data_IF_075786733019
#
_entry.id   IF_075786733019
#
_cell.length_a   1.000
_cell.length_b   1.000
_cell.length_c   1.000
_cell.angle_alpha   90.00
_cell.angle_beta   90.00
_cell.angle_gamma   90.00
#
_symmetry.space_group_name_H-M   'P 1'
#
loop_
_entity.id
_entity.type
_entity.pdbx_description
1 polymer ?
#
# COMPACT_ATOMS: atom_id res chain seq x y z
N UNK A 1 -6.66 -32.77 -10.19
CA UNK A 1 -6.24 -32.01 -8.74
C UNK A 1 -5.69 -30.78 -8.66
N UNK A 2 -4.95 -30.08 -9.51
CA UNK A 2 -4.58 -28.81 -9.82
C UNK A 2 -5.28 -27.32 -10.02
N UNK A 3 -6.32 -27.84 -10.68
CA UNK A 3 -7.42 -26.89 -10.64
C UNK A 3 -8.26 -26.17 -9.12
N UNK A 4 -8.57 -27.12 -8.09
CA UNK A 4 -9.29 -26.71 -6.98
C UNK A 4 -7.91 -25.95 -6.00
N UNK A 5 -6.70 -26.58 -6.06
CA UNK A 5 -5.43 -25.63 -5.77
C UNK A 5 -5.71 -23.88 -6.41
N UNK A 6 -5.34 -23.91 -7.69
CA UNK A 6 -5.80 -22.83 -8.27
C UNK A 6 -6.36 -21.83 -8.22
N UNK A 7 -7.52 -22.22 -7.93
CA UNK A 7 -8.81 -21.40 -7.33
C UNK A 7 -9.21 -21.40 -6.18
N UNK A 8 -8.40 -21.74 -5.64
CA UNK A 8 -8.23 -21.45 -3.83
C UNK A 8 -7.26 -20.22 -3.44
N UNK A 9 -5.93 -20.86 -4.47
CA UNK A 9 -5.13 -19.75 -4.16
C UNK A 9 -5.37 -18.59 -4.93
N UNK A 10 -6.49 -18.27 -5.96
CA UNK A 10 -6.98 -17.04 -6.63
C UNK A 10 -7.64 -16.36 -5.02
N UNK A 11 -8.72 -17.08 -4.78
CA UNK A 11 -9.68 -16.77 -3.96
C UNK A 11 -9.02 -15.93 -2.44
N UNK A 12 -7.55 -16.26 -2.51
CA UNK A 12 -6.71 -15.78 -1.17
C UNK A 12 -6.12 -14.72 -1.60
N UNK A 13 -5.58 -14.27 -2.83
CA UNK A 13 -4.97 -13.48 -3.43
C UNK A 13 -5.77 -12.60 -3.06
N UNK A 14 -6.92 -12.62 -3.64
CA UNK A 14 -8.53 -11.68 -3.55
C UNK A 14 -8.85 -10.75 -2.43
N UNK A 15 -9.13 -12.36 -1.59
CA UNK A 15 -9.07 -11.57 0.27
C UNK A 15 -8.19 -11.29 0.32
N UNK A 16 -6.59 -11.50 0.69
CA UNK A 16 -5.55 -10.77 1.02
C UNK A 16 -5.82 -9.12 0.55
N UNK A 17 -5.56 -8.99 -1.20
CA UNK A 17 -5.96 -8.04 -1.46
C UNK A 17 -7.11 -6.94 -0.91
N UNK A 18 -8.15 -6.85 -0.37
CA UNK A 18 -9.24 -6.72 0.05
C UNK A 18 -8.95 -6.54 1.41
N UNK A 19 -8.28 -7.34 1.92
CA UNK A 19 -8.07 -7.23 3.41
C UNK A 19 -7.54 -6.27 3.95
N UNK A 20 -5.79 -6.28 3.08
CA UNK A 20 -5.20 -5.04 3.41
C UNK A 20 -5.61 -3.53 3.74
N UNK A 21 -6.14 -2.90 2.75
CA UNK A 21 -6.57 -1.26 3.14
C UNK A 21 -8.05 -1.60 4.30
N UNK A 22 -8.79 -2.80 4.46
CA UNK A 22 -10.19 -2.38 5.14
C UNK A 22 -9.95 -2.89 6.66
N UNK A 23 -9.03 -4.29 6.62
CA UNK A 23 -8.55 -4.98 8.18
C UNK A 23 -7.18 -5.05 8.54
N UNK A 24 -6.99 -4.81 9.63
CA UNK A 24 -5.45 -5.77 9.58
C UNK A 24 -5.66 -7.26 10.68
N UNK A 25 -7.18 -7.01 11.12
CA UNK A 25 -7.24 -8.22 11.65
C UNK A 25 -7.54 -9.17 10.67
N UNK A 26 -8.03 -9.47 9.78
CA UNK A 26 -8.53 -10.18 8.48
C UNK A 26 -7.12 -10.36 7.81
N UNK A 27 -5.78 -9.22 7.35
CA UNK A 27 -4.84 -9.86 6.63
C UNK A 27 -4.29 -10.89 7.95
N UNK A 28 -3.69 -10.45 9.10
CA UNK A 28 -3.24 -11.37 10.09
C UNK A 28 -3.42 -12.92 10.53
N UNK A 29 -4.77 -13.35 9.86
CA UNK A 29 -5.79 -14.64 9.74
C UNK A 29 -5.27 -14.38 8.31
N UNK A 30 -5.68 -14.44 7.68
CA UNK A 30 -5.59 -14.72 6.20
C UNK A 30 -3.90 -14.59 5.85
N UNK A 31 -3.06 -14.31 5.78
CA UNK A 31 -1.51 -14.54 5.69
C UNK A 31 -1.24 -15.58 6.26
N UNK A 32 -1.09 -16.30 7.57
CA UNK A 32 -1.14 -17.35 8.41
C UNK A 32 -1.78 -18.58 7.37
N UNK A 33 -2.54 -18.51 7.20
CA UNK A 33 -3.66 -19.12 6.48
C UNK A 33 -3.29 -19.76 5.35
N UNK A 34 -2.66 -18.88 4.18
CA UNK A 34 -2.15 -18.63 3.42
C UNK A 34 -0.83 -19.41 3.05
N UNK A 35 0.25 -19.38 4.08
CA UNK A 35 1.42 -20.12 4.38
C UNK A 35 0.86 -21.51 4.72
N UNK A 36 -0.25 -22.12 5.42
CA UNK A 36 -0.53 -23.50 5.62
C UNK A 36 -1.14 -24.14 4.33
N UNK A 37 -1.93 -23.46 3.82
CA UNK A 37 -2.44 -23.81 2.07
C UNK A 37 -1.61 -24.37 1.80
N UNK A 38 -0.57 -23.36 1.38
CA UNK A 38 0.80 -23.68 0.38
C UNK A 38 2.13 -24.83 0.95
N UNK A 39 1.66 -25.01 2.26
CA UNK A 39 2.34 -26.03 3.06
C UNK A 39 1.52 -27.02 2.15
N UNK A 40 0.13 -27.25 2.44
CA UNK A 40 -0.71 -28.45 2.14
C UNK A 40 -1.08 -28.66 0.81
N UNK A 41 -0.54 -27.61 -0.17
CA UNK A 41 -0.36 -27.93 -1.64
C UNK A 41 0.96 -28.41 -2.19
N UNK A 42 2.11 -28.49 -1.09
CA UNK A 42 3.17 -29.28 -1.64
C UNK A 42 3.81 -28.55 -2.99
N UNK A 43 4.31 -29.59 -3.64
CA UNK A 43 5.58 -28.56 -5.01
C UNK A 43 6.59 -28.01 -4.22
N UNK A 44 7.35 -28.52 -3.12
CA UNK A 44 8.37 -27.97 -2.27
C UNK A 44 9.82 -27.31 -3.39
N UNK A 45 10.26 -28.50 -4.05
CA UNK A 45 11.18 -28.36 -5.02
C UNK A 45 10.90 -27.05 -6.39
N UNK A 46 9.51 -26.79 -6.67
CA UNK A 46 8.88 -25.72 -7.91
C UNK A 46 8.95 -24.63 -6.76
N UNK A 47 8.61 -24.45 -5.74
CA UNK A 47 7.97 -23.04 -4.76
C UNK A 47 9.58 -22.69 -4.44
N UNK A 48 11.26 -23.36 -4.11
CA UNK A 48 12.44 -23.20 -3.72
C UNK A 48 13.10 -22.83 -4.96
N UNK A 49 12.68 -23.53 -6.17
CA UNK A 49 13.11 -22.64 -7.67
C UNK A 49 12.73 -21.35 -7.80
N UNK A 50 11.32 -20.92 -7.85
CA UNK A 50 11.05 -19.74 -7.82
C UNK A 50 11.19 -18.56 -7.26
N UNK A 51 11.55 -19.14 -5.53
CA UNK A 51 11.81 -17.86 -4.43
C UNK A 51 13.76 -17.90 -5.04
N UNK A 52 14.53 -18.59 -5.06
CA UNK A 52 15.62 -18.62 -5.83
C UNK A 52 15.62 -17.80 -6.66
N UNK A 53 15.01 -17.45 -8.05
CA UNK A 53 14.78 -16.52 -8.82
C UNK A 53 14.85 -15.22 -8.55
N UNK A 54 13.95 -14.80 -7.17
CA UNK A 54 14.08 -13.74 -6.93
C UNK A 54 14.71 -13.07 -5.16
N UNK A 55 16.24 -12.84 -5.84
CA UNK A 55 16.95 -11.80 -4.78
C UNK A 55 16.29 -11.42 -3.52
N UNK A 56 15.67 -10.75 -3.65
CA UNK A 56 14.90 -10.01 -2.50
C UNK A 56 13.97 -11.31 -1.86
N UNK A 57 13.48 -12.50 -2.33
CA UNK A 57 12.88 -13.08 -1.54
C UNK A 57 13.96 -14.00 -0.37
N UNK A 58 15.01 -13.79 -0.94
CA UNK A 58 16.34 -14.52 -0.47
C UNK A 58 16.90 -13.90 0.78
N UNK A 59 17.20 -12.37 0.56
CA UNK A 59 17.06 -11.74 1.79
C UNK A 59 16.26 -11.27 2.51
N UNK A 60 15.04 -11.10 2.37
CA UNK A 60 13.86 -11.52 3.20
C UNK A 60 14.21 -12.76 4.06
N UNK A 61 14.30 -13.88 3.46
CA UNK A 61 14.64 -15.08 4.34
C UNK A 61 15.65 -15.25 5.23
N UNK A 62 16.62 -14.73 4.87
CA UNK A 62 18.01 -14.30 5.58
C UNK A 62 18.06 -13.32 6.65
N UNK A 63 17.48 -12.45 6.36
CA UNK A 63 17.65 -11.67 7.58
C UNK A 63 16.42 -12.30 8.62
N UNK A 64 15.41 -12.80 8.06
CA UNK A 64 14.27 -13.47 9.53
C UNK A 64 14.71 -14.55 10.08
N UNK A 65 15.86 -15.53 9.42
CA UNK A 65 16.62 -16.37 9.92
C UNK A 65 18.02 -15.88 10.42
N UNK A 66 18.54 -14.93 10.85
CA UNK A 66 19.06 -14.16 11.25
C UNK A 66 18.53 -13.63 12.57
N UNK A 67 17.41 -13.10 12.32
CA UNK A 67 16.58 -12.82 13.65
C UNK A 67 16.52 -14.11 14.43
N UNK A 68 15.87 -15.18 13.93
CA UNK A 68 15.87 -16.70 15.22
C UNK A 68 17.07 -16.66 15.33
N UNK A 69 18.06 -16.59 14.56
CA UNK A 69 19.40 -16.92 15.52
C UNK A 69 19.74 -16.30 16.59
N UNK A 70 19.36 -14.83 16.23
CA UNK A 70 19.57 -14.10 17.58
C UNK A 70 18.84 -14.56 18.39
N UNK A 71 17.47 -15.26 18.84
CA UNK A 71 16.93 -15.89 19.86
C UNK A 71 17.97 -16.71 20.54
N UNK A 72 18.89 -17.49 20.12
CA UNK A 72 19.68 -18.31 21.03
C UNK A 72 20.53 -18.11 22.14
N UNK A 73 21.26 -16.63 21.42
CA UNK A 73 22.24 -16.13 22.64
C UNK A 73 21.43 -14.55 22.92
N UNK A 74 20.04 -14.79 22.95
CA UNK A 74 19.48 -13.19 23.77
C UNK A 74 19.00 -13.75 25.25
N UNK A 75 19.73 -12.73 26.19
CA UNK A 75 19.67 -12.79 27.49
C UNK A 75 17.92 -12.75 27.92
N UNK A 76 17.17 -12.38 27.50
CA UNK A 76 15.99 -11.80 27.66
C UNK A 76 14.68 -12.78 27.63
N UNK A 77 13.72 -12.95 28.15
CA UNK A 77 13.23 -13.63 28.21
C UNK A 77 12.49 -14.43 27.04
N UNK A 78 12.10 -15.58 26.69
CA UNK A 78 11.48 -16.11 25.30
C UNK A 78 10.25 -15.36 25.17
N UNK A 79 9.42 -14.94 25.93
CA UNK A 79 8.01 -14.21 25.92
C UNK A 79 8.47 -13.00 25.37
N UNK A 80 8.84 -12.31 25.60
CA UNK A 80 9.62 -10.77 25.17
C UNK A 80 10.25 -11.30 23.83
N UNK A 81 11.02 -11.67 23.82
CA UNK A 81 12.31 -12.07 22.35
C UNK A 81 10.99 -12.54 21.18
N UNK A 82 9.60 -13.59 21.49
CA UNK A 82 8.77 -14.12 20.91
C UNK A 82 8.01 -12.67 19.99
N UNK A 83 7.82 -11.88 20.69
CA UNK A 83 6.98 -10.26 20.29
C UNK A 83 7.78 -9.48 19.39
N UNK A 84 9.53 -9.64 19.67
CA UNK A 84 10.12 -9.02 18.81
C UNK A 84 10.36 -10.09 17.44
N UNK A 85 9.98 -11.15 17.37
CA UNK A 85 10.06 -12.12 16.34
C UNK A 85 8.55 -11.97 15.48
N UNK A 86 7.36 -11.78 16.38
CA UNK A 86 5.91 -11.72 16.00
C UNK A 86 5.99 -9.91 15.02
N UNK A 87 6.75 -9.16 15.27
CA UNK A 87 6.92 -8.10 14.59
C UNK A 87 7.52 -7.86 13.71
N UNK A 88 8.20 -9.17 13.54
CA UNK A 88 9.36 -9.07 12.16
C UNK A 88 8.71 -9.48 11.29
N UNK A 89 7.42 -10.54 11.51
CA UNK A 89 6.90 -11.93 10.37
C UNK A 89 6.60 -11.03 8.99
N UNK A 90 6.47 -9.81 9.38
CA UNK A 90 5.91 -9.27 7.82
C UNK A 90 7.54 -9.58 6.47
N UNK A 91 8.56 -9.73 7.14
CA UNK A 91 9.53 -10.40 6.29
C UNK A 91 9.19 -11.46 5.43
N UNK A 92 8.68 -12.34 6.34
CA UNK A 92 7.90 -13.78 5.56
C UNK A 92 6.71 -13.20 4.92
N UNK A 93 6.28 -12.23 4.81
CA UNK A 93 5.12 -12.10 3.54
C UNK A 93 5.82 -11.40 2.46
N UNK A 94 6.84 -11.50 2.36
CA UNK A 94 7.29 -10.63 0.63
C UNK A 94 7.57 -12.27 -0.35
N UNK A 95 7.88 -13.32 0.30
CA UNK A 95 8.13 -14.75 -0.13
C UNK A 95 7.10 -15.51 0.00
N UNK A 96 6.08 -14.63 0.81
CA UNK A 96 4.58 -15.65 0.48
C UNK A 96 4.16 -14.89 -0.39
N UNK A 97 3.85 -13.76 -0.81
CA UNK A 97 3.16 -12.87 -2.05
C UNK A 97 3.35 -13.63 -3.22
N UNK A 98 4.79 -13.69 -3.08
CA UNK A 98 5.92 -13.93 -4.44
C UNK A 98 4.80 -15.42 -5.26
N UNK A 99 5.07 -16.53 -4.05
CA UNK A 99 4.27 -17.50 -3.64
C UNK A 99 2.65 -18.05 -4.48
N UNK A 100 1.80 -16.83 -3.43
CA UNK A 100 0.74 -16.72 -4.22
C UNK A 100 0.35 -16.11 -5.21
N UNK A 101 0.63 -14.45 -5.39
CA UNK A 101 0.53 -13.99 -6.86
C UNK A 101 1.89 -14.64 -7.99
N UNK A 102 2.20 -15.55 -8.11
CA UNK A 102 2.95 -16.54 -8.76
C UNK A 102 2.10 -16.09 -10.23
N UNK A 103 1.28 -16.30 -10.35
CA UNK A 103 0.22 -16.03 -12.17
C UNK A 103 -0.47 -15.26 -12.21
N UNK A 104 -0.30 -14.57 -13.42
CA UNK A 104 -0.91 -13.48 -13.67
C UNK A 104 -2.17 -13.10 -13.57
N UNK A 105 -3.28 -14.41 -13.46
CA UNK A 105 -4.44 -13.88 -13.30
C UNK A 105 -4.71 -13.37 -11.83
N UNK A 106 -4.14 -14.44 -10.43
CA UNK A 106 -3.59 -14.19 -9.50
C UNK A 106 -3.57 -12.70 -8.95
N UNK A 107 -2.58 -12.38 -9.88
CA UNK A 107 -1.91 -11.19 -9.56
C UNK A 107 -2.92 -9.91 -9.80
N UNK A 108 -3.54 -10.06 -11.19
CA UNK A 108 -4.69 -9.33 -11.38
C UNK A 108 -5.47 -8.76 -10.30
N UNK A 109 -6.02 -10.19 -9.85
CA UNK A 109 -7.62 -10.33 -9.21
C UNK A 109 -7.01 -9.61 -8.08
N UNK A 110 -6.05 -9.84 -7.22
CA UNK A 110 -5.33 -9.40 -5.83
C UNK A 110 -5.05 -7.26 -5.90
N UNK A 111 -4.96 -7.44 -7.20
CA UNK A 111 -4.80 -6.03 -7.20
C UNK A 111 -6.21 -5.08 -7.38
N UNK A 112 -6.85 -5.74 -8.46
CA UNK A 112 -8.11 -5.20 -8.35
C UNK A 112 -9.09 -5.11 -6.96
N UNK A 113 -9.25 -6.09 -6.58
CA UNK A 113 -9.30 -6.13 -5.14
C UNK A 113 -9.43 -5.80 -4.03
N UNK A 114 -7.78 -4.90 -4.30
CA UNK A 114 -7.11 -3.77 -3.64
C UNK A 114 -7.50 -2.59 -3.71
N UNK A 115 -7.65 -1.91 -5.96
CA UNK A 115 -8.44 -0.70 -6.09
C UNK A 115 -9.57 -0.65 -5.47
N UNK A 116 -10.46 -2.17 -5.65
CA UNK A 116 -12.18 -1.69 -4.78
C UNK A 116 -12.25 -1.28 -3.88
N UNK A 117 -11.09 -2.17 -3.04
CA UNK A 117 -11.46 -1.65 -1.72
C UNK A 117 -10.83 -0.41 -1.24
N UNK A 118 -10.12 0.28 -2.04
CA UNK A 118 -9.02 1.64 -1.67
C UNK A 118 -10.65 2.70 -2.23
N UNK A 119 -11.16 2.23 -3.53
CA UNK A 119 -12.13 3.14 -4.33
C UNK A 119 -13.21 2.80 -2.95
N UNK A 120 -13.56 2.18 -2.60
CA UNK A 120 -14.61 1.86 -1.59
C UNK A 120 -14.17 2.89 -0.44
N UNK A 121 -12.88 3.07 -0.05
CA UNK A 121 -12.44 4.18 1.00
C UNK A 121 -12.72 5.13 0.74
N UNK A 122 -12.29 5.51 -0.46
CA UNK A 122 -12.45 7.12 -1.00
C UNK A 122 -13.83 7.57 -1.33
N UNK A 123 -14.23 6.36 -1.68
CA UNK A 123 -15.82 6.80 -1.50
C UNK A 123 -16.44 7.33 -0.24
N UNK A 124 -16.80 6.56 1.03
CA UNK A 124 -16.58 6.90 1.89
C UNK A 124 -15.69 7.66 2.39
N UNK A 125 -14.70 8.25 2.10
CA UNK A 125 -14.23 9.74 2.93
C UNK A 125 -14.92 10.76 2.33
N UNK A 126 -15.43 10.55 1.01
CA UNK A 126 -15.89 11.94 0.71
C UNK A 126 -17.21 12.18 1.12
N UNK A 127 -17.91 10.88 1.18
CA UNK A 127 -19.29 11.33 1.70
C UNK A 127 -19.35 11.52 3.08
N UNK A 128 -17.98 10.96 3.89
CA UNK A 128 -18.26 11.84 5.27
C UNK A 128 -17.81 12.96 5.53
N UNK A 129 -17.14 13.67 4.56
CA UNK A 129 -16.60 14.86 4.30
C UNK A 129 -17.66 15.81 3.53
N UNK A 130 -18.52 15.38 2.75
CA UNK A 130 -19.48 16.22 1.86
C UNK A 130 -20.73 16.29 3.09
N UNK A 131 -21.02 14.90 3.89
CA UNK A 131 -22.44 14.45 4.61
C UNK A 131 -22.54 15.25 6.12
N UNK A 132 -21.17 15.10 6.40
CA UNK A 132 -20.81 15.27 7.74
C UNK A 132 -20.78 13.77 8.65
N UNK A 133 -21.54 12.85 8.03
CA UNK A 133 -21.87 11.53 8.68
C UNK A 133 -20.21 10.92 9.15
N UNK A 134 -20.37 10.73 10.76
CA UNK A 134 -19.04 10.02 11.16
C UNK A 134 -19.24 8.19 10.70
N UNK A 135 -18.71 8.30 9.49
CA UNK A 135 -18.39 6.75 9.12
C UNK A 135 -17.08 6.38 9.47
N UNK A 136 -16.35 5.27 10.02
CA UNK A 136 -15.10 4.70 10.56
C UNK A 136 -14.86 5.54 11.92
N UNK A 137 -13.31 5.15 11.64
CA UNK A 137 -12.43 5.74 12.66
C UNK A 137 -12.03 7.51 13.11
N UNK A 138 -12.51 7.96 11.86
CA UNK A 138 -12.02 9.06 11.46
C UNK A 138 -12.88 10.92 11.68
N UNK A 139 -12.63 12.01 11.40
CA UNK A 139 -13.66 13.08 11.70
C UNK A 139 -14.52 13.39 10.41
N UNK A 140 -15.23 14.69 10.00
CA UNK A 140 -15.23 15.01 8.72
C UNK A 140 -14.47 15.90 8.52
N UNK A 141 -13.76 16.21 9.13
CA UNK A 141 -12.27 17.38 8.78
C UNK A 141 -11.43 16.62 8.36
N UNK A 142 -10.92 15.26 9.00
CA UNK A 142 -9.60 14.32 8.48
C UNK A 142 -10.77 12.34 8.40
N UNK A 143 -10.86 12.35 6.73
CA UNK A 143 -12.11 10.97 7.26
C UNK A 143 -10.78 10.09 6.79
N UNK A 144 -10.89 9.54 7.74
CA UNK A 144 -10.03 8.19 7.19
C UNK A 144 -11.22 7.04 8.13
N UNK A 145 -11.36 5.74 7.21
CA UNK A 145 -12.52 5.19 7.54
C UNK A 145 -12.00 3.78 8.22
N UNK A 146 -10.91 2.98 7.81
CA UNK A 146 -10.59 1.61 8.06
C UNK A 146 -9.40 1.90 9.09
N UNK A 147 -8.55 2.46 8.63
CA UNK A 147 -7.28 2.66 9.18
C UNK A 147 -6.99 3.75 9.41
N UNK A 148 -5.57 3.91 10.24
CA UNK A 148 -5.23 5.64 10.73
C UNK A 148 -5.29 5.92 9.86
N UNK A 149 -5.40 7.55 9.30
CA UNK A 149 -4.82 8.41 8.38
C UNK A 149 -3.44 7.84 7.68
N UNK A 150 -2.59 7.88 8.68
CA UNK A 150 -1.21 7.43 7.79
C UNK A 150 -1.25 5.90 7.07
N UNK A 151 -1.75 5.25 7.83
CA UNK A 151 -1.79 4.36 6.47
C UNK A 151 -2.62 3.88 5.73
N UNK A 152 -4.18 5.02 5.64
CA UNK A 152 -4.51 4.89 4.49
C UNK A 152 -4.08 6.02 3.32
N UNK A 153 -3.41 7.09 3.64
CA UNK A 153 -3.01 7.76 2.66
C UNK A 153 -1.78 7.19 1.99
N UNK A 154 -0.56 6.30 2.27
CA UNK A 154 0.12 5.19 2.13
C UNK A 154 -0.54 4.41 0.83
N UNK A 155 -1.20 3.58 1.71
CA UNK A 155 -2.22 3.03 0.38
C UNK A 155 -3.28 3.61 -0.39
N UNK A 156 -3.41 4.94 -0.44
CA UNK A 156 -4.14 5.68 -1.18
C UNK A 156 -2.95 6.09 -2.69
N UNK A 157 -2.18 6.40 -2.16
CA UNK A 157 -0.94 6.57 -2.82
C UNK A 157 -0.61 6.08 -4.28
N UNK A 158 -0.44 4.36 -2.82
CA UNK A 158 -0.17 3.15 -4.61
C UNK A 158 -1.31 3.20 -4.71
N UNK A 159 -2.24 3.17 -4.52
CA UNK A 159 -3.53 3.13 -5.70
C UNK A 159 -3.98 4.17 -6.68
N UNK A 160 -3.46 4.92 -6.20
CA UNK A 160 -3.55 6.23 -7.33
C UNK A 160 -2.44 6.00 -8.38
N UNK A 161 -1.64 5.70 -7.95
CA UNK A 161 -0.30 5.21 -8.65
C UNK A 161 -0.67 4.04 -9.76
N UNK A 162 -1.49 2.84 -9.13
CA UNK A 162 -2.00 1.43 -9.83
C UNK A 162 -2.75 1.69 -11.36
N UNK A 163 -3.90 3.23 -10.40
CA UNK A 163 -5.17 3.60 -11.50
C UNK A 163 -4.02 4.35 -12.68
N UNK A 164 -3.49 4.86 -12.07
CA UNK A 164 -2.88 6.05 -13.15
C UNK A 164 -2.15 5.43 -14.33
N UNK A 165 -1.35 4.08 -13.76
CA UNK A 165 -0.64 3.01 -14.72
C UNK A 165 -1.78 2.49 -15.58
N UNK A 166 -3.01 2.23 -15.12
CA UNK A 166 -3.90 1.51 -16.21
C UNK A 166 -4.50 2.35 -16.83
N UNK A 167 -4.69 4.01 -16.42
CA UNK A 167 -5.08 5.22 -17.65
C UNK A 167 -4.14 5.18 -18.51
N UNK A 168 -2.62 5.21 -18.64
CA UNK A 168 -2.40 5.12 -19.19
C UNK A 168 -2.31 3.92 -20.27
N UNK A 169 -2.58 2.65 -19.75
CA UNK A 169 -2.30 1.33 -20.44
C UNK A 169 -3.51 1.12 -21.50
N UNK A 170 -4.91 1.92 -20.91
CA UNK A 170 -6.27 1.13 -21.10
C UNK A 170 -6.76 2.75 -21.45
N UNK A 171 -6.88 3.17 -23.27
CA UNK A 171 -6.80 4.46 -23.85
C UNK A 171 -8.54 4.52 -23.58
N UNK A 172 -9.49 3.61 -23.79
CA UNK A 172 -10.96 3.76 -23.47
C UNK A 172 -11.76 4.18 -22.61
N UNK A 173 -10.60 3.70 -20.87
CA UNK A 173 -11.19 4.52 -19.72
C UNK A 173 -10.56 5.54 -19.20
N UNK A 174 -9.64 5.65 -19.94
CA UNK A 174 -8.97 7.41 -19.42
C UNK A 174 -9.31 8.29 -18.91
N UNK A 175 -10.68 8.43 -19.41
CA UNK A 175 -11.11 9.84 -18.78
C UNK A 175 -11.65 9.53 -17.12
N UNK A 176 -12.57 8.34 -17.48
CA UNK A 176 -13.16 7.85 -16.00
C UNK A 176 -11.71 7.61 -14.56
N UNK A 177 -10.34 6.89 -15.39
CA UNK A 177 -9.56 6.84 -14.27
C UNK A 177 -8.77 7.95 -13.99
N UNK A 178 -9.03 8.69 -15.01
CA UNK A 178 -8.08 10.20 -14.50
C UNK A 178 -8.73 11.22 -13.89
N UNK A 179 -10.19 10.45 -13.57
CA UNK A 179 -11.09 11.59 -12.62
C UNK A 179 -10.58 10.80 -10.89
N UNK A 180 -10.59 9.65 -11.23
CA UNK A 180 -10.36 8.68 -10.19
C UNK A 180 -8.92 9.19 -9.88
N UNK A 181 -7.99 9.57 -10.44
CA UNK A 181 -6.62 9.51 -10.02
C UNK A 181 -7.02 11.46 -9.66
N UNK A 182 -7.40 11.81 -10.08
CA UNK A 182 -7.84 13.72 -9.46
C UNK A 182 -8.38 13.52 -7.93
N UNK A 183 -9.62 13.04 -7.71
CA UNK A 183 -10.23 13.12 -6.82
C UNK A 183 -9.35 12.34 -5.95
N UNK A 184 -8.46 10.66 -5.94
CA UNK A 184 -7.22 10.40 -4.88
C UNK A 184 -6.51 11.03 -4.09
N UNK A 185 -5.74 12.04 -5.44
CA UNK A 185 -4.86 13.10 -4.97
C UNK A 185 -5.29 14.45 -4.40
N UNK A 186 -6.69 14.62 -4.03
CA UNK A 186 -7.25 15.82 -3.47
C UNK A 186 -7.46 15.30 -2.31
N UNK A 187 -8.01 14.07 -2.30
CA UNK A 187 -7.61 13.33 -0.98
C UNK A 187 -6.82 13.14 0.00
N UNK A 188 -5.79 12.65 -0.92
CA UNK A 188 -4.55 12.65 -0.10
C UNK A 188 -4.09 14.03 0.56
N UNK A 189 -4.04 14.94 -0.65
CA UNK A 189 -3.55 16.43 -0.30
C UNK A 189 -4.30 17.15 0.72
N UNK A 190 -6.03 17.30 0.65
CA UNK A 190 -6.51 18.34 1.36
C UNK A 190 -7.48 17.70 2.43
N UNK A 191 -7.66 16.71 2.06
CA UNK A 191 -8.25 15.85 3.37
C UNK A 191 -7.76 15.15 4.21
N UNK A 192 -6.96 14.98 3.87
CA UNK A 192 -5.95 13.49 5.40
C UNK A 192 -5.20 14.94 5.52
N UNK A 193 -4.28 14.59 7.17
CA UNK A 193 -3.52 15.25 7.58
C UNK A 193 -2.02 14.36 7.56
N UNK A 194 -2.10 13.44 7.07
CA UNK A 194 -0.94 13.16 6.63
C UNK A 194 0.07 13.29 5.72
N UNK A 195 1.14 14.52 6.27
CA UNK A 195 2.43 14.31 5.25
C UNK A 195 3.08 13.59 4.92
N UNK A 196 3.21 12.40 5.20
CA UNK A 196 3.94 11.09 5.02
C UNK A 196 2.87 10.66 3.20
N UNK A 197 1.75 10.67 3.10
CA UNK A 197 1.31 10.91 2.26
C UNK A 197 1.63 11.16 0.72
N UNK A 198 2.23 13.00 0.94
CA UNK A 198 2.90 13.53 -0.04
C UNK A 198 4.09 13.17 -0.20
N UNK A 199 4.76 12.98 0.40
CA UNK A 199 6.21 12.33 0.12
C UNK A 199 6.25 11.45 -1.18
N UNK A 200 5.10 10.09 -0.24
CA UNK A 200 4.92 9.07 -0.87
C UNK A 200 4.59 9.31 -2.25
N UNK A 201 3.24 9.83 -2.16
CA UNK A 201 2.99 10.48 -3.63
C UNK A 201 3.65 11.09 -4.53
N UNK A 202 4.58 11.97 -4.00
CA UNK A 202 5.46 12.77 -5.16
C UNK A 202 6.87 12.02 -5.69
N UNK A 203 7.52 10.56 -4.78
CA UNK A 203 7.89 9.95 -5.05
C UNK A 203 7.62 8.80 -6.37
N UNK A 204 6.02 8.95 -6.60
CA UNK A 204 5.68 7.68 -7.17
C UNK A 204 5.00 8.24 -8.75
N UNK A 205 4.28 9.71 -8.27
CA UNK A 205 4.84 10.55 -9.29
C UNK A 205 6.05 10.38 -10.20
N UNK A 206 7.18 10.98 -9.52
CA UNK A 206 8.02 10.87 -10.31
C UNK A 206 8.58 9.30 -10.67
N UNK A 207 8.26 8.65 -10.41
CA UNK A 207 8.71 7.04 -10.78
C UNK A 207 7.36 6.47 -12.11
N UNK A 208 6.48 7.45 -12.26
CA UNK A 208 5.44 6.96 -13.01
C UNK A 208 5.90 7.54 -14.12
N UNK A 209 6.06 9.06 -14.07
CA UNK A 209 7.11 9.70 -15.22
C UNK A 209 8.05 9.20 -15.71
N UNK A 210 8.95 8.73 -14.98
CA UNK A 210 10.24 8.44 -15.32
C UNK A 210 9.93 6.79 -16.46
N UNK A 211 9.07 5.96 -15.92
CA UNK A 211 8.40 5.04 -16.20
C UNK A 211 8.43 4.89 -17.57
N UNK A 212 7.25 5.99 -17.45
CA UNK A 212 6.77 6.44 -19.31
C UNK A 212 7.56 7.05 -20.17
N UNK A 213 8.57 8.07 -19.42
CA UNK A 213 9.07 8.92 -20.44
C UNK A 213 10.76 8.69 -20.20
N UNK A 214 11.29 8.45 -19.56
CA UNK A 214 12.51 7.89 -18.88
C UNK A 214 13.02 9.49 -18.10
N UNK A 215 14.34 9.59 -18.88
CA UNK A 215 15.15 11.07 -17.79
C UNK A 215 14.24 12.36 -18.81
N UNK A 216 13.90 12.25 -19.68
CA UNK A 216 12.91 13.47 -20.11
C UNK A 216 11.17 13.30 -19.49
N UNK A 217 10.71 12.50 -18.93
CA UNK A 217 10.02 12.03 -17.78
C UNK A 217 10.33 13.14 -16.50
N UNK A 218 11.19 12.95 -16.25
CA UNK A 218 11.89 13.96 -14.98
C UNK A 218 11.43 15.40 -14.65
N UNK A 219 11.45 15.93 -16.27
CA UNK A 219 11.07 17.17 -16.33
C UNK A 219 9.50 17.43 -16.18
N UNK A 220 8.89 16.85 -16.62
CA UNK A 220 7.52 17.22 -16.76
C UNK A 220 6.83 16.63 -15.35
N UNK A 221 7.71 15.32 -14.68
CA UNK A 221 7.36 15.38 -12.97
C UNK A 221 7.75 16.63 -12.31
N UNK A 222 8.88 17.32 -12.28
CA UNK A 222 9.14 18.31 -11.88
C UNK A 222 7.96 19.36 -11.75
N UNK A 223 7.74 19.68 -13.24
CA UNK A 223 6.89 20.58 -13.27
C UNK A 223 5.30 20.16 -12.70
N UNK A 224 4.59 19.11 -12.80
CA UNK A 224 3.80 18.69 -12.21
C UNK A 224 3.82 18.77 -10.49
N UNK A 225 5.21 18.26 -10.18
CA UNK A 225 5.34 18.78 -8.66
C UNK A 225 5.40 20.13 -7.99
N UNK A 226 6.01 21.01 -8.81
CA UNK A 226 5.88 22.25 -8.84
C UNK A 226 4.48 22.64 -8.44
N UNK A 227 3.26 22.33 -9.62
CA UNK A 227 1.82 23.02 -9.64
C UNK A 227 1.60 22.16 -8.50
N UNK A 228 1.24 20.92 -7.87
CA UNK A 228 0.70 20.27 -7.40
C UNK A 228 1.74 21.32 -5.76
N UNK A 229 2.53 21.33 -5.41
CA UNK A 229 2.94 21.88 -4.29
C UNK A 229 2.61 23.67 -4.21
N UNK A 230 2.33 24.36 -4.92
CA UNK A 230 2.32 25.93 -5.32
C UNK A 230 0.04 25.66 -4.87
N UNK A 231 -0.27 24.63 -5.54
CA UNK A 231 -1.82 24.43 -5.05
C UNK A 231 -1.67 24.26 -3.71
N UNK A 232 -0.87 23.19 -3.55
CA UNK A 232 -1.04 22.57 -1.74
C UNK A 232 -1.09 23.91 -0.75
N UNK A 233 0.18 25.00 -1.29
CA UNK A 233 0.41 26.19 -0.28
C UNK A 233 -0.58 27.02 -0.48
N UNK A 234 -0.90 27.44 -1.55
CA UNK A 234 -2.15 28.26 -1.99
C UNK A 234 -3.55 27.75 -0.83
N UNK A 235 -3.94 26.75 -1.05
CA UNK A 235 -5.30 26.53 -0.52
C UNK A 235 -5.48 25.78 0.66
N UNK A 236 -3.69 25.41 1.57
CA UNK A 236 -4.33 24.96 2.96
C UNK A 236 -3.70 26.44 4.02
N UNK A 237 -4.76 26.67 4.43
CA UNK A 237 -4.21 27.67 5.86
C UNK A 237 -3.73 27.36 6.92
N UNK A 238 -3.66 25.85 6.83
CA UNK A 238 -2.78 25.02 7.87
C UNK A 238 -0.88 24.90 8.14
N UNK A 239 -1.08 25.31 6.75
CA UNK A 239 0.41 24.85 5.97
C UNK A 239 0.91 26.96 6.27
N UNK A 240 0.49 27.62 5.42
CA UNK A 240 0.25 29.45 6.24
C UNK A 240 0.60 29.54 7.61
N UNK A 241 -0.39 28.87 8.54
CA UNK A 241 -0.60 29.14 10.33
C UNK A 241 0.87 28.71 10.62
N UNK A 242 1.56 26.97 9.93
CA UNK A 242 2.62 27.06 10.99
C UNK A 242 3.95 27.62 9.90
N UNK A 243 3.78 27.91 8.97
CA UNK A 243 5.15 28.53 8.33
C UNK A 243 5.14 30.26 9.08
N UNK A 244 4.08 30.77 9.15
CA UNK A 244 4.18 31.89 9.90
C UNK A 244 3.85 31.84 11.32
N UNK A 245 4.24 30.57 12.16
CA UNK A 245 4.72 30.40 13.39
C UNK A 245 6.10 30.17 13.42
N UNK A 246 7.03 29.77 12.70
CA UNK A 246 8.49 29.41 12.66
C UNK A 246 9.06 30.71 12.91
N UNK A 247 8.69 31.84 12.20
CA UNK A 247 9.93 33.17 12.70
C UNK A 247 9.21 33.83 13.97
N UNK A 248 8.37 33.05 15.09
CA UNK A 248 7.65 33.45 16.53
C UNK A 248 8.65 32.77 17.56
N UNK A 249 9.36 31.60 17.48
CA UNK A 249 10.23 30.96 18.05
C UNK A 249 11.50 30.87 18.36
N UNK A 250 12.26 31.93 17.83
CA UNK A 250 13.50 32.41 17.34
C UNK A 250 13.52 34.16 17.97
N UNK A 251 12.64 34.58 18.50
CA UNK A 251 12.74 35.83 19.18
C UNK A 251 12.49 35.83 20.40
#
# INVERSE_FOLDING_TARGET
MTNHFDTTRRILAVLIGLSIPISTALTNILCPLAILFLLAEGHYKQKFNTLRQHPIALFAILLFTFLLIGLLYTPVPLSEAGRIVDKYREWLYIPLFILIFRDHQSREWGLYAFLAAMGITLFLAYLMAISGWQVGKGTPENPFIFKNYITQNLLMALATYFVAIQAWQKPQWRWLLSIVVLLAVYNILFMSAGRTGYLILFCLIVLLFYQAYRIRGILLASLVLILLSVIAYTSSDILRQRIDKIPKDMA
#
